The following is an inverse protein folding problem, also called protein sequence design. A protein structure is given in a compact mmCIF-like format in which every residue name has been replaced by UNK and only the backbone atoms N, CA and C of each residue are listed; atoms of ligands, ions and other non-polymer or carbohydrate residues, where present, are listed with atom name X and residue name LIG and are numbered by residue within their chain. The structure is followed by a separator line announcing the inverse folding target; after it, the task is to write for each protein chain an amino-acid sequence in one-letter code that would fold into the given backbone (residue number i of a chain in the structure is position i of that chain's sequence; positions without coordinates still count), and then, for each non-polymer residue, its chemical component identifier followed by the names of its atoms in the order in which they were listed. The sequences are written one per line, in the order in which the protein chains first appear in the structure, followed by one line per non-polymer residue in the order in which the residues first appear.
data_IF_202453807521
#
_entry.id   IF_202453807521
#
_cell.length_a   1.000
_cell.length_b   1.000
_cell.length_c   1.000
_cell.angle_alpha   90.00
_cell.angle_beta   90.00
_cell.angle_gamma   90.00
#
_symmetry.space_group_name_H-M   'P 1'
#
loop_
_entity.id
_entity.type
_entity.pdbx_description
1 polymer ?
#
# COMPACT_ATOMS: atom_id res chain seq x y z
N UNK A 1 -20.41 -19.35 3.57
CA UNK A 1 -19.65 -18.48 3.19
C UNK A 1 -18.19 -19.37 3.02
N UNK A 2 -17.83 -19.87 4.07
CA UNK A 2 -16.82 -20.78 3.36
C UNK A 2 -17.29 -22.18 3.28
N UNK A 3 -18.24 -22.43 3.62
CA UNK A 3 -18.63 -24.04 2.78
C UNK A 3 -19.44 -23.86 1.25
N UNK A 4 -20.22 -22.43 0.92
CA UNK A 4 -20.43 -22.44 -0.46
C UNK A 4 -19.27 -22.14 -1.20
N UNK A 5 -17.63 -22.01 -0.90
CA UNK A 5 -16.85 -21.83 -1.14
C UNK A 5 -15.85 -23.53 -1.72
N UNK A 6 -16.17 -24.03 -0.43
CA UNK A 6 -16.16 -25.14 -0.25
C UNK A 6 -16.74 -26.06 -1.90
N UNK A 7 -18.06 -25.83 -1.85
CA UNK A 7 -18.92 -26.85 -2.23
C UNK A 7 -18.25 -26.53 -4.39
N UNK A 8 -18.66 -25.13 -4.16
CA UNK A 8 -18.18 -24.24 -5.66
C UNK A 8 -17.22 -24.97 -6.38
N UNK A 9 -16.36 -25.50 -5.51
CA UNK A 9 -14.91 -26.06 -6.37
C UNK A 9 -14.76 -27.36 -5.78
N UNK A 10 -15.76 -28.50 -5.30
CA UNK A 10 -15.63 -29.88 -5.19
C UNK A 10 -16.93 -29.84 -6.43
N UNK A 11 -16.48 -29.41 -7.50
CA UNK A 11 -17.56 -30.22 -8.58
C UNK A 11 -16.62 -31.67 -9.12
N UNK A 12 -17.51 -32.80 -8.85
CA UNK A 12 -16.92 -33.96 -9.10
C UNK A 12 -16.66 -34.05 -10.53
N UNK A 13 -15.21 -34.67 -10.66
CA UNK A 13 -14.65 -34.72 -12.11
C UNK A 13 -15.73 -35.80 -13.08
N UNK A 14 -16.20 -35.49 -14.11
CA UNK A 14 -17.49 -36.04 -15.44
C UNK A 14 -16.26 -37.37 -15.25
N UNK A 15 -16.78 -38.86 -14.91
CA UNK A 15 -15.52 -39.87 -14.97
C UNK A 15 -15.95 -40.31 -16.27
N UNK A 16 -15.32 -39.69 -17.75
CA UNK A 16 -15.56 -40.39 -18.73
C UNK A 16 -15.18 -39.63 -20.20
N UNK A 17 -13.47 -39.48 -19.69
CA UNK A 17 -12.45 -39.33 -20.61
C UNK A 17 -10.91 -39.51 -20.71
N UNK A 18 -10.36 -40.32 -21.44
CA UNK A 18 -9.23 -40.30 -21.41
C UNK A 18 -7.90 -39.93 -21.36
N UNK A 19 -7.16 -39.99 -20.34
CA UNK A 19 -6.51 -39.22 -19.53
C UNK A 19 -5.39 -38.63 -20.28
N UNK A 20 -5.39 -37.60 -21.60
CA UNK A 20 -3.95 -37.16 -22.07
C UNK A 20 -2.81 -36.65 -21.01
N UNK A 21 -1.99 -36.96 -21.05
CA UNK A 21 -0.56 -37.03 -20.03
C UNK A 21 -0.34 -35.71 -19.75
N UNK A 22 -1.32 -34.64 -20.60
CA UNK A 22 -0.95 -32.91 -20.20
C UNK A 22 -1.74 -32.65 -18.82
N UNK A 23 -2.83 -33.91 -19.14
CA UNK A 23 -4.09 -33.71 -18.51
C UNK A 23 -4.04 -33.47 -16.51
N UNK A 24 -2.93 -34.51 -16.40
CA UNK A 24 -2.57 -34.66 -15.23
C UNK A 24 -1.90 -33.81 -14.65
N UNK A 25 -1.05 -32.83 -14.85
CA UNK A 25 -0.20 -32.61 -14.69
C UNK A 25 -0.91 -30.91 -13.95
N UNK A 26 -1.60 -30.49 -15.08
CA UNK A 26 -2.82 -29.58 -15.16
C UNK A 26 -3.96 -29.90 -13.79
N UNK A 27 -4.15 -30.62 -13.89
CA UNK A 27 -5.08 -31.03 -12.11
C UNK A 27 -4.49 -31.61 -11.36
N UNK A 28 -2.77 -31.44 -11.02
CA UNK A 28 -2.30 -31.92 -9.76
C UNK A 28 -1.90 -29.79 -9.64
N UNK A 29 -1.68 -29.60 -10.52
CA UNK A 29 -1.37 -27.50 -10.17
C UNK A 29 -2.29 -26.80 -9.74
N UNK A 30 -3.76 -27.17 -10.52
CA UNK A 30 -5.31 -26.85 -9.09
C UNK A 30 -5.69 -27.42 -8.16
N UNK A 31 -5.04 -28.62 -7.57
CA UNK A 31 -5.59 -29.00 -6.37
C UNK A 31 -4.44 -28.80 -5.53
N UNK A 32 -2.90 -28.50 -5.87
CA UNK A 32 -2.02 -28.05 -5.32
C UNK A 32 -2.41 -26.52 -4.45
N UNK A 33 -3.43 -25.52 -5.64
CA UNK A 33 -3.76 -24.76 -5.06
C UNK A 33 -4.52 -24.07 -4.06
N UNK A 34 -5.66 -24.91 -4.24
CA UNK A 34 -6.65 -25.55 -3.26
C UNK A 34 -5.93 -26.32 -2.00
N UNK A 35 -5.37 -26.63 -2.34
CA UNK A 35 -4.90 -27.51 -0.64
C UNK A 35 -3.86 -25.96 0.04
N UNK A 36 -3.26 -25.27 -0.81
CA UNK A 36 -2.48 -24.10 -0.09
C UNK A 36 -3.49 -23.33 0.28
N UNK A 37 -4.66 -22.44 -0.20
CA UNK A 37 -5.41 -21.89 0.22
C UNK A 37 -6.68 -22.71 1.71
N UNK A 38 -6.71 -24.31 1.64
CA UNK A 38 -7.10 -24.68 2.61
C UNK A 38 -6.23 -24.76 3.69
N UNK A 39 -5.05 -25.24 3.56
CA UNK A 39 -3.90 -24.68 4.48
C UNK A 39 -4.05 -23.20 5.34
N UNK A 40 -3.99 -22.52 4.69
CA UNK A 40 -3.78 -21.08 5.05
C UNK A 40 -5.14 -20.74 6.21
N UNK A 41 -6.18 -21.03 5.72
CA UNK A 41 -7.38 -20.68 6.01
C UNK A 41 -7.68 -21.98 7.34
N UNK A 42 -7.00 -23.20 7.91
CA UNK A 42 -6.63 -23.92 8.63
C UNK A 42 -5.72 -23.14 9.77
N UNK A 43 -4.68 -22.64 9.17
CA UNK A 43 -3.91 -21.82 10.33
C UNK A 43 -4.11 -20.69 11.00
N UNK A 44 -5.13 -19.76 10.08
CA UNK A 44 -5.51 -18.60 10.86
C UNK A 44 -6.89 -18.98 11.61
N UNK A 45 -7.42 -20.02 11.07
CA UNK A 45 -8.18 -20.99 12.03
C UNK A 45 -8.20 -21.22 13.54
N UNK A 46 -6.80 -21.37 13.84
CA UNK A 46 -6.14 -21.99 14.81
C UNK A 46 -4.91 -21.47 14.88
N UNK A 47 -4.92 -20.02 14.63
CA UNK A 47 -4.81 -19.11 15.18
C UNK A 47 -2.98 -19.23 15.28
N UNK A 48 -2.57 -20.04 14.51
CA UNK A 48 -0.83 -20.33 13.92
C UNK A 48 -0.39 -18.98 13.63
N UNK A 49 -0.24 -18.14 14.02
CA UNK A 49 0.14 -16.59 13.15
C UNK A 49 1.71 -16.46 12.87
N UNK A 50 2.93 -17.23 13.54
CA UNK A 50 3.91 -17.50 13.26
C UNK A 50 3.89 -18.40 11.58
N UNK A 51 3.11 -19.11 11.18
CA UNK A 51 3.34 -19.80 10.36
C UNK A 51 2.31 -19.34 8.78
N UNK A 52 1.47 -17.94 9.18
CA UNK A 52 0.94 -17.62 8.34
C UNK A 52 1.30 -17.17 7.17
N UNK A 53 2.47 -16.07 7.28
CA UNK A 53 3.09 -15.26 6.31
C UNK A 53 3.67 -16.39 5.40
N UNK A 54 4.53 -17.52 5.85
CA UNK A 54 4.74 -18.24 5.02
C UNK A 54 4.22 -19.04 4.07
N UNK A 55 2.16 -19.40 4.77
CA UNK A 55 1.36 -19.93 4.16
C UNK A 55 0.80 -18.93 3.21
N UNK A 56 0.75 -17.77 3.22
CA UNK A 56 0.13 -16.80 2.50
C UNK A 56 0.89 -16.21 1.25
N UNK A 57 2.58 -15.88 1.57
CA UNK A 57 3.37 -16.45 -0.10
C UNK A 57 3.56 -17.49 -0.47
N UNK A 58 3.13 -18.25 -0.03
CA UNK A 58 2.66 -19.64 -0.74
C UNK A 58 1.72 -19.78 -1.84
N UNK A 59 0.27 -18.82 -0.85
CA UNK A 59 -0.51 -18.76 -1.90
C UNK A 59 -0.12 -18.06 -3.19
N UNK A 60 0.17 -16.71 -2.83
CA UNK A 60 0.83 -15.19 -3.68
C UNK A 60 1.35 -15.86 -4.90
N UNK A 61 2.06 -16.77 -4.36
CA UNK A 61 3.00 -17.38 -5.65
C UNK A 61 2.41 -18.15 -6.32
N UNK A 62 1.49 -19.39 -6.04
CA UNK A 62 0.52 -20.04 -6.60
C UNK A 62 -0.44 -19.30 -8.41
N UNK A 63 -0.85 -18.00 -7.14
CA UNK A 63 -1.94 -17.01 -8.13
C UNK A 63 -0.97 -16.39 -9.06
N UNK A 64 0.53 -16.39 -8.84
CA UNK A 64 1.12 -15.58 -10.15
C UNK A 64 1.66 -16.44 -10.84
N UNK A 65 1.63 -17.66 -10.74
CA UNK A 65 2.26 -18.58 -11.11
C UNK A 65 1.37 -19.43 -12.53
N UNK A 66 0.31 -19.70 -11.59
CA UNK A 66 -1.10 -19.57 -12.59
C UNK A 66 -1.50 -18.76 -13.85
N UNK A 67 -1.23 -17.39 -13.13
CA UNK A 67 -1.64 -16.37 -14.27
C UNK A 67 -0.83 -16.24 -15.21
N UNK A 68 0.55 -16.56 -15.24
CA UNK A 68 1.64 -16.15 -15.68
C UNK A 68 1.80 -17.42 -17.04
N UNK A 69 0.72 -18.62 -16.94
CA UNK A 69 0.86 -19.82 -17.95
C UNK A 69 0.24 -19.02 -18.86
N UNK A 70 1.00 -20.09 -20.34
CA UNK A 70 0.24 -19.93 -21.73
C UNK A 70 -1.43 -19.71 -21.12
N UNK A 71 -1.97 -19.48 -22.04
CA UNK A 71 -4.37 -19.25 -22.23
C UNK A 71 -4.64 -20.59 -22.70
N UNK A 72 -3.69 -21.51 -23.48
CA UNK A 72 -3.66 -22.67 -23.43
C UNK A 72 -4.05 -23.69 -22.68
N UNK A 73 -2.95 -23.48 -21.82
CA UNK A 73 -3.00 -24.53 -20.65
C UNK A 73 -4.23 -24.84 -19.66
N UNK A 74 -4.59 -25.51 -19.39
CA UNK A 74 -6.30 -26.12 -18.84
C UNK A 74 -5.70 -25.33 -17.32
N UNK A 75 -4.85 -25.32 -16.92
CA UNK A 75 -4.53 -24.69 -15.19
C UNK A 75 -4.03 -23.06 -15.66
N UNK A 76 -4.19 -22.59 -16.72
CA UNK A 76 -4.12 -21.05 -17.24
C UNK A 76 -5.36 -20.30 -16.27
N UNK A 77 -5.11 -19.13 -15.11
CA UNK A 77 -5.98 -18.37 -14.51
C UNK A 77 -6.43 -17.43 -15.55
N UNK A 78 -7.77 -17.19 -15.75
CA UNK A 78 -8.75 -16.66 -16.59
C UNK A 78 -7.96 -14.92 -15.87
N UNK A 79 -7.91 -13.90 -16.44
CA UNK A 79 -7.76 -12.90 -16.24
C UNK A 79 -8.91 -11.91 -14.84
N UNK A 80 -10.24 -12.32 -15.18
CA UNK A 80 -11.05 -12.39 -14.05
C UNK A 80 -10.95 -13.21 -12.87
N UNK A 81 -10.97 -14.46 -13.03
CA UNK A 81 -10.30 -15.49 -11.85
C UNK A 81 -9.49 -15.14 -11.21
N UNK A 82 -8.01 -14.60 -11.74
CA UNK A 82 -6.96 -14.19 -10.91
C UNK A 82 -7.15 -12.54 -10.19
N UNK A 83 -7.93 -11.86 -10.91
CA UNK A 83 -8.38 -10.30 -10.20
C UNK A 83 -9.14 -11.17 -8.84
N UNK A 84 -10.39 -12.30 -9.00
CA UNK A 84 -11.13 -12.34 -7.69
C UNK A 84 -10.04 -13.45 -6.65
N UNK A 85 -9.06 -14.25 -7.13
CA UNK A 85 -8.45 -14.31 -6.12
C UNK A 85 -6.92 -13.17 -5.58
N UNK A 86 -6.97 -12.56 -6.02
CA UNK A 86 -6.40 -11.48 -5.54
C UNK A 86 -6.68 -10.85 -4.81
N UNK A 87 -8.24 -10.30 -4.88
CA UNK A 87 -8.95 -9.41 -3.93
C UNK A 87 -9.38 -10.55 -2.64
N UNK A 88 -9.59 -11.96 -2.78
CA UNK A 88 -9.75 -12.97 -1.43
C UNK A 88 -8.26 -13.18 -0.69
N UNK A 89 -6.91 -13.04 -1.11
CA UNK A 89 -5.77 -13.48 -0.63
C UNK A 89 -5.83 -12.04 -0.09
N UNK A 90 -6.03 -10.47 -0.16
CA UNK A 90 -6.06 -9.41 0.26
C UNK A 90 -7.13 -9.67 1.88
N UNK A 91 -8.33 -10.26 1.28
CA UNK A 91 -8.91 -10.25 2.53
C UNK A 91 -8.54 -10.84 3.99
N UNK A 92 -8.00 -12.16 3.42
CA UNK A 92 -7.19 -13.29 4.34
C UNK A 92 -5.90 -12.60 4.91
N UNK A 93 -5.35 -12.05 3.52
CA UNK A 93 -4.00 -11.29 4.73
C UNK A 93 -4.15 -10.21 5.52
N UNK A 94 -5.19 -9.46 5.47
CA UNK A 94 -6.03 -8.76 7.15
C UNK A 94 -5.90 -9.42 7.99
N UNK A 95 -6.85 -10.60 8.62
CA UNK A 95 -6.00 -11.50 8.97
C UNK A 95 -4.55 -12.18 10.04
N UNK A 96 -4.00 -12.24 9.08
CA UNK A 96 -2.53 -12.65 9.22
C UNK A 96 -1.92 -11.54 9.63
N UNK A 97 -1.80 -10.56 8.56
CA UNK A 97 -1.23 -9.17 9.31
C UNK A 97 -1.30 -8.18 10.43
N UNK A 98 -2.55 -7.84 10.76
CA UNK A 98 -2.98 -7.68 11.86
C UNK A 98 -2.72 -8.02 12.91
N UNK A 99 -2.81 -9.01 13.21
CA UNK A 99 -2.67 -10.31 14.33
C UNK A 99 -0.91 -10.33 14.55
N UNK A 100 -0.19 -10.19 13.30
CA UNK A 100 1.37 -9.59 13.45
C UNK A 100 2.28 -8.57 14.16
N UNK A 101 1.21 -7.99 14.74
CA UNK A 101 1.96 -6.62 15.47
C UNK A 101 2.37 -5.64 14.52
N UNK A 102 3.58 -4.86 14.68
CA UNK A 102 4.16 -3.19 14.23
C UNK A 102 4.49 -4.28 12.69
N UNK A 103 5.12 -5.52 12.80
CA UNK A 103 5.86 -5.49 11.51
C UNK A 103 4.70 -6.36 10.61
N UNK A 104 3.29 -6.55 10.83
CA UNK A 104 2.33 -6.76 10.09
C UNK A 104 1.80 -5.96 9.26
N UNK A 105 1.80 -4.41 9.48
CA UNK A 105 1.80 -2.90 9.25
C UNK A 105 2.50 -2.77 7.93
N UNK A 106 4.31 -3.09 8.15
CA UNK A 106 4.71 -2.98 6.80
C UNK A 106 4.35 -3.92 5.80
N UNK A 107 4.18 -5.39 5.95
CA UNK A 107 3.45 -6.48 5.40
C UNK A 107 2.76 -6.23 4.52
N UNK A 108 1.66 -5.51 5.33
CA UNK A 108 0.52 -4.96 4.27
C UNK A 108 0.82 -3.81 3.25
N UNK A 109 1.62 -3.13 3.98
CA UNK A 109 2.05 -1.54 2.71
C UNK A 109 2.70 -2.80 1.44
N UNK A 110 3.81 -3.29 1.83
CA UNK A 110 4.81 -4.00 0.83
C UNK A 110 3.48 -4.61 -0.15
N UNK A 111 2.68 -5.49 0.18
CA UNK A 111 1.42 -6.43 -0.53
C UNK A 111 0.72 -5.50 -1.07
N UNK A 112 -0.13 -4.44 -0.81
CA UNK A 112 -1.11 -3.72 -1.17
C UNK A 112 -0.42 -2.60 -2.22
N UNK A 113 0.63 -2.52 -1.88
CA UNK A 113 1.28 -1.65 -3.45
C UNK A 113 1.56 -2.24 -4.43
N UNK A 114 1.91 -3.62 -4.46
CA UNK A 114 2.15 -4.05 -5.63
C UNK A 114 1.14 -4.11 -6.49
N UNK A 115 1.52 -3.77 -7.44
CA UNK A 115 0.30 -3.34 -8.75
C UNK A 115 -0.56 -4.00 -9.29
N UNK A 116 -0.27 -5.38 -9.17
CA UNK A 116 -1.64 -6.64 -9.33
C UNK A 116 -2.43 -6.68 -8.38
N UNK A 117 -2.13 -6.19 -7.24
CA UNK A 117 -2.96 -5.97 -6.00
C UNK A 117 -3.88 -4.98 -5.96
N UNK A 118 -2.80 -4.08 -5.83
CA UNK A 118 -3.59 -2.11 -6.56
C UNK A 118 -4.56 -2.00 -7.23
N UNK A 119 -4.89 -3.23 -8.43
CA UNK A 119 -5.54 -2.81 -9.33
C UNK A 119 -6.60 -3.59 -8.80
N UNK A 120 -6.25 -5.00 -8.07
CA UNK A 120 -7.60 -5.46 -7.37
C UNK A 120 -8.09 -4.70 -6.53
N UNK A 121 -7.74 -3.83 -5.87
CA UNK A 121 -8.36 -2.85 -4.68
C UNK A 121 -9.55 -2.03 -5.90
N UNK A 122 -8.37 -1.30 -6.23
CA UNK A 122 -8.94 -0.09 -7.41
C UNK A 122 -10.74 -0.80 -7.53
N UNK A 123 -10.22 -1.81 -8.47
CA UNK A 123 -11.19 -2.24 -9.51
C UNK A 123 -12.18 -3.09 -8.83
N UNK A 124 -12.12 -3.84 -7.72
CA UNK A 124 -13.29 -4.96 -7.20
C UNK A 124 -13.22 -4.72 -5.50
N UNK A 125 -12.50 -4.33 -4.84
CA UNK A 125 -12.46 -4.17 -3.31
C UNK A 125 -12.15 -2.49 -3.09
N UNK A 126 -12.76 -1.44 -3.28
CA UNK A 126 -12.34 -0.39 -2.72
C UNK A 126 -12.16 0.35 -1.68
N UNK A 127 -12.79 -0.97 -0.96
CA UNK A 127 -12.64 -0.51 0.86
C UNK A 127 -12.07 -1.23 1.66
N UNK A 128 -10.83 -1.91 0.97
CA UNK A 128 -9.90 -2.54 1.50
C UNK A 128 -8.88 -1.09 1.43
N UNK A 129 -9.07 0.22 0.99
CA UNK A 129 -8.08 1.37 0.98
C UNK A 129 -8.47 2.06 2.23
N UNK A 130 -9.56 1.49 3.00
CA UNK A 130 -8.87 1.83 5.28
C UNK A 130 -8.17 1.34 5.32
N UNK A 131 -7.96 0.13 5.04
CA UNK A 131 -6.83 -0.60 5.72
C UNK A 131 -5.23 -0.61 5.55
N UNK A 132 -4.95 0.18 4.02
CA UNK A 132 -4.11 0.40 3.76
C UNK A 132 -3.50 1.74 3.82
N UNK A 133 -4.60 2.63 4.38
CA UNK A 133 -4.66 4.62 4.64
C UNK A 133 -4.15 4.11 6.47
N UNK A 134 -4.94 3.16 7.18
CA UNK A 134 -4.38 3.12 8.38
C UNK A 134 -2.87 2.71 8.79
N UNK A 135 -2.59 1.12 7.73
CA UNK A 135 -1.44 0.91 7.70
C UNK A 135 -0.43 2.05 7.46
N UNK A 136 -0.77 3.01 6.54
CA UNK A 136 1.03 3.66 6.12
C UNK A 136 0.39 5.00 7.08
N UNK A 137 -0.73 5.49 7.33
CA UNK A 137 -0.56 6.38 9.01
C UNK A 137 0.15 5.75 10.09
N UNK A 138 -0.15 4.65 10.65
CA UNK A 138 0.66 3.95 11.95
C UNK A 138 1.89 3.46 11.62
N UNK A 139 2.15 2.88 10.29
CA UNK A 139 3.60 2.78 10.17
C UNK A 139 4.62 3.72 9.84
N UNK A 140 3.90 4.58 9.79
CA UNK A 140 4.87 6.46 9.65
C UNK A 140 5.49 6.28 8.05
N UNK A 141 5.03 5.62 6.97
CA UNK A 141 5.72 5.34 5.60
C UNK A 141 5.60 6.36 4.79
N UNK A 142 5.60 7.77 5.27
CA UNK A 142 6.02 9.00 4.34
C UNK A 142 6.05 8.93 2.34
N UNK A 143 7.04 8.06 2.06
CA UNK A 143 7.33 7.88 0.88
C UNK A 143 5.79 7.00 0.48
N UNK A 144 5.10 6.75 1.01
CA UNK A 144 4.44 5.87 0.48
C UNK A 144 2.68 6.87 0.12
N UNK A 145 2.55 7.41 0.98
CA UNK A 145 1.88 8.79 1.35
C UNK A 145 1.41 9.25 0.04
N UNK A 146 2.29 9.46 -1.67
CA UNK A 146 1.95 9.92 -2.64
C UNK A 146 1.34 8.79 -2.93
N UNK A 147 1.59 8.20 -3.15
CA UNK A 147 0.91 6.83 -3.85
C UNK A 147 -0.77 6.30 -3.12
N UNK A 148 -0.74 6.66 -2.08
CA UNK A 148 -1.99 6.34 -1.52
C UNK A 148 -2.73 7.60 -1.86
N UNK A 149 -2.45 9.01 -2.01
CA UNK A 149 -3.37 9.96 -1.99
C UNK A 149 -3.70 10.03 -3.69
N UNK A 150 -3.05 9.11 -4.56
CA UNK A 150 -3.36 9.00 -5.85
C UNK A 150 -4.51 7.65 -6.12
N UNK A 151 -4.19 7.10 -5.39
CA UNK A 151 -5.07 5.78 -5.12
C UNK A 151 -6.53 6.21 -4.49
N UNK A 152 -6.27 6.92 -3.59
CA UNK A 152 -7.86 7.00 -3.30
C UNK A 152 -8.43 8.80 -4.27
N UNK A 153 -7.91 9.54 -5.02
CA UNK A 153 -8.51 10.09 -5.46
C UNK A 153 -9.01 9.59 -6.51
N UNK A 154 -8.76 8.63 -6.86
CA UNK A 154 -9.89 7.90 -8.26
C UNK A 154 -11.07 7.13 -7.37
N UNK A 155 -11.42 7.20 -6.36
CA UNK A 155 -12.46 6.91 -5.47
C UNK A 155 -13.12 7.63 -4.93
N UNK A 156 -14.63 7.41 -4.84
CA UNK A 156 -15.61 8.06 -4.38
C UNK A 156 -15.30 8.48 -2.83
N UNK A 157 -15.68 9.75 -1.97
CA UNK A 157 -15.30 9.96 -0.78
C UNK A 157 -16.17 9.65 0.10
N UNK A 158 -16.47 7.89 0.55
CA UNK A 158 -17.55 7.63 1.39
C UNK A 158 -17.25 7.53 2.81
N UNK A 159 -15.62 7.09 2.48
CA UNK A 159 -14.60 6.60 4.41
C UNK A 159 -13.94 7.90 4.94
N UNK A 160 -14.42 8.02 6.14
CA UNK A 160 -13.93 9.05 6.47
C UNK A 160 -12.55 9.38 7.19
N UNK A 161 -11.95 7.99 6.68
CA UNK A 161 -10.19 8.05 6.73
C UNK A 161 -9.98 8.45 5.40
N UNK A 162 -10.56 8.08 4.36
CA UNK A 162 -10.07 8.01 3.21
C UNK A 162 -10.18 10.10 2.87
N UNK A 163 -11.36 10.70 3.17
CA UNK A 163 -11.64 12.03 3.15
C UNK A 163 -10.22 12.13 4.11
N UNK A 164 -10.08 12.21 5.22
CA UNK A 164 -8.72 12.58 5.92
C UNK A 164 -7.78 12.84 4.95
N UNK A 165 -7.46 11.76 4.37
CA UNK A 165 -5.71 11.77 4.01
C UNK A 165 -6.21 12.55 2.82
N UNK A 166 -7.45 12.54 1.70
CA UNK A 166 -7.45 13.58 0.56
C UNK A 166 -7.46 15.05 1.02
N UNK A 167 -8.22 15.79 2.24
CA UNK A 167 -8.26 16.76 2.14
C UNK A 167 -6.96 17.04 2.93
N UNK A 168 -5.77 16.63 3.87
CA UNK A 168 -4.91 16.67 4.35
C UNK A 168 -3.62 16.88 3.54
N UNK A 169 -3.72 15.65 2.40
CA UNK A 169 -2.56 16.02 1.49
C UNK A 169 -2.77 16.35 -0.32
N UNK A 170 -4.41 16.42 -0.22
CA UNK A 170 -4.68 16.39 -1.56
C UNK A 170 -5.04 17.73 -1.55
N UNK A 171 -5.81 18.17 -0.48
CA UNK A 171 -6.69 19.28 -1.13
C UNK A 171 -5.87 20.64 0.36
N UNK A 172 -4.96 20.15 0.87
CA UNK A 172 -4.04 20.72 2.19
C UNK A 172 -5.18 22.18 3.44
N UNK A 173 -6.30 21.20 3.22
CA UNK A 173 -7.22 22.09 4.44
C UNK A 173 -6.96 21.52 5.88
N UNK A 174 -6.46 21.73 6.64
CA UNK A 174 -6.67 21.36 8.05
C UNK A 174 -7.74 21.30 8.61
N UNK A 175 -8.45 22.64 8.01
CA UNK A 175 -9.64 22.80 9.16
C UNK A 175 -10.93 21.25 8.85
N UNK A 176 -10.63 21.12 7.19
CA UNK A 176 -11.44 19.72 7.25
C UNK A 176 -10.87 18.39 7.76
N UNK A 177 -9.60 18.62 7.18
CA UNK A 177 -8.89 17.08 8.18
C UNK A 177 -9.31 17.05 9.75
N UNK A 178 -9.15 18.22 10.36
CA UNK A 178 -9.36 18.41 12.20
C UNK A 178 -10.57 17.53 12.12
N UNK A 179 -12.07 18.69 11.22
CA UNK A 179 -13.00 18.01 11.47
C UNK A 179 -13.29 16.39 11.99
N UNK A 180 -12.76 15.80 10.63
CA UNK A 180 -12.69 14.37 10.46
C UNK A 180 -12.08 13.49 11.33
N UNK A 181 -11.67 14.19 12.20
CA UNK A 181 -10.58 13.08 12.95
C UNK A 181 -11.77 12.36 14.34
N UNK A 182 -12.64 13.10 14.82
CA UNK A 182 -13.83 12.31 15.48
C UNK A 182 -14.48 11.49 14.52
N UNK A 183 -15.42 11.38 13.67
CA UNK A 183 -15.77 10.79 13.02
C UNK A 183 -14.58 9.82 11.96
N UNK A 184 -13.40 9.96 11.91
CA UNK A 184 -12.52 8.64 12.15
C UNK A 184 -12.55 7.76 13.24
N UNK A 185 -12.07 8.65 14.34
CA UNK A 185 -12.05 7.72 15.53
C UNK A 185 -13.23 6.56 15.65
N UNK A 186 -14.75 6.96 15.47
CA UNK A 186 -15.39 6.50 15.60
C UNK A 186 -15.78 5.45 14.17
N UNK A 187 -15.37 5.52 13.40
CA UNK A 187 -15.25 4.52 12.13
C UNK A 187 -14.30 3.38 12.59
N UNK A 188 -13.11 3.49 13.04
CA UNK A 188 -11.86 2.47 13.45
C UNK A 188 -12.29 2.36 14.80
N UNK A 189 -13.32 2.68 15.67
CA UNK A 189 -14.08 1.75 16.95
C UNK A 189 -14.75 0.81 16.24
N UNK A 190 -15.21 0.87 15.54
CA UNK A 190 -16.32 0.41 15.04
C UNK A 190 -15.82 -1.06 13.65
N UNK A 191 -14.93 -0.67 13.69
CA UNK A 191 -14.24 -1.70 12.81
C UNK A 191 -13.26 -2.80 13.33
N UNK A 192 -13.81 -4.21 12.99
CA UNK A 192 -13.19 -5.73 13.61
C UNK A 192 -11.41 -5.17 13.57
N UNK A 193 -10.62 -5.06 12.62
CA UNK A 193 -9.46 -4.96 12.67
C UNK A 193 -8.63 -3.91 13.12
N UNK A 194 -9.23 -2.93 12.93
CA UNK A 194 -8.85 -1.34 13.31
C UNK A 194 -9.12 -1.28 14.70
N UNK A 195 -10.04 -1.66 15.04
CA UNK A 195 -10.39 -1.37 16.83
C UNK A 195 -8.87 -1.06 17.64
N UNK A 196 -8.33 -2.12 17.65
CA UNK A 196 -7.09 -1.97 18.56
C UNK A 196 -5.76 -1.14 18.01
N UNK A 197 -5.84 -0.39 16.82
CA UNK A 197 -4.96 0.44 16.88
C UNK A 197 -5.46 2.07 16.54
N UNK A 198 -6.92 2.26 17.18
CA UNK A 198 -7.71 3.50 16.96
C UNK A 198 -6.83 4.45 18.14
N UNK A 199 -6.50 4.60 18.96
CA UNK A 199 -5.28 5.24 19.59
C UNK A 199 -4.23 5.26 19.08
N UNK A 200 -3.61 4.58 18.22
CA UNK A 200 -2.33 4.75 17.87
C UNK A 200 -2.60 5.39 16.60
N UNK A 201 -3.58 4.89 15.62
CA UNK A 201 -3.54 6.09 14.62
C UNK A 201 -4.14 7.50 14.87
N UNK A 202 -5.36 7.44 15.81
CA UNK A 202 -5.43 8.86 16.30
C UNK A 202 -4.44 9.99 16.61
N UNK A 203 -3.06 9.11 17.94
CA UNK A 203 -2.37 10.14 17.76
C UNK A 203 -1.31 10.04 16.44
N UNK A 204 -0.72 9.62 15.79
CA UNK A 204 -0.21 9.46 14.34
C UNK A 204 -0.94 10.71 13.60
N UNK A 205 -2.18 10.37 13.15
CA UNK A 205 -2.78 11.40 12.51
C UNK A 205 -2.95 12.65 13.14
N UNK A 206 -2.91 13.33 14.36
CA UNK A 206 -2.56 14.65 14.51
C UNK A 206 -1.24 14.79 14.61
N UNK A 207 -0.46 13.93 14.24
CA UNK A 207 1.34 14.72 14.26
C UNK A 207 1.42 15.00 12.93
N UNK A 208 0.42 13.83 11.77
CA UNK A 208 0.48 14.43 10.57
C UNK A 208 -0.17 15.33 10.22
N UNK A 209 -1.42 15.64 11.00
CA UNK A 209 -1.88 17.35 10.97
C UNK A 209 -0.66 18.43 11.27
N UNK A 210 -0.34 18.41 11.99
CA UNK A 210 0.73 19.11 12.66
C UNK A 210 1.95 19.47 11.29
N UNK A 211 2.60 17.81 11.14
CA UNK A 211 3.70 17.68 10.04
C UNK A 211 3.44 18.92 8.82
N UNK A 212 2.29 18.68 8.29
CA UNK A 212 1.58 19.47 7.23
C UNK A 212 1.26 21.02 7.22
N UNK A 213 1.00 21.36 8.73
CA UNK A 213 0.72 22.70 8.93
C UNK A 213 2.17 23.25 8.87
N UNK A 214 3.45 22.68 9.75
CA UNK A 214 4.43 22.91 9.77
C UNK A 214 5.48 23.16 8.96
N UNK A 215 4.55 22.33 7.62
CA UNK A 215 5.66 22.55 6.32
C UNK A 215 4.95 23.85 5.45
N UNK A 216 3.68 24.74 5.74
CA UNK A 216 3.08 25.67 5.88
C UNK A 216 3.65 27.08 6.09
N UNK A 217 3.54 26.73 7.46
CA UNK A 217 4.27 27.66 8.63
C UNK A 217 5.18 28.30 9.70
N UNK A 218 5.79 28.95 9.29
CA UNK A 218 7.12 28.70 9.57
C UNK A 218 6.97 29.45 11.33
N UNK A 219 5.70 30.23 11.65
CA UNK A 219 5.29 30.21 12.85
C UNK A 219 3.90 29.68 13.60
N UNK A 220 3.91 29.40 14.59
CA UNK A 220 2.62 28.82 14.91
C UNK A 220 2.22 29.16 16.68
N UNK A 221 1.27 29.59 16.86
CA UNK A 221 0.66 29.97 18.16
C UNK A 221 0.28 28.65 19.21
N UNK A 222 1.16 28.15 20.24
CA UNK A 222 0.38 27.36 20.68
C UNK A 222 -1.09 26.92 21.01
N UNK A 223 -1.81 28.44 21.30
CA UNK A 223 -3.12 28.36 21.54
C UNK A 223 -4.46 27.86 20.31
N UNK A 224 -3.69 28.63 18.96
CA UNK A 224 -4.19 28.03 17.83
C UNK A 224 -4.63 26.99 17.68
N UNK A 225 -2.84 26.29 18.13
CA UNK A 225 -2.73 24.60 17.71
C UNK A 225 -3.61 23.78 18.31
N UNK A 226 -3.54 24.34 19.75
CA UNK A 226 -4.18 23.34 21.11
C UNK A 226 -6.03 23.31 20.38
N UNK A 227 -6.18 24.08 19.83
CA UNK A 227 -7.66 24.83 19.73
C UNK A 227 -8.06 23.84 18.30
N UNK A 228 -6.78 23.52 18.01
CA UNK A 228 -6.88 22.48 16.02
C UNK A 228 -6.97 21.61 16.59
N UNK A 229 -6.03 20.82 17.57
CA UNK A 229 -5.81 19.56 17.76
C UNK A 229 -7.09 19.18 19.18
N UNK A 230 -7.65 20.18 19.66
CA UNK A 230 -8.27 19.97 20.23
C UNK A 230 -8.01 18.64 21.95
N UNK A 231 -7.28 20.05 22.57
CA UNK A 231 -6.59 19.53 23.74
C UNK A 231 -6.63 20.80 24.16
N UNK A 232 -6.04 20.75 25.49
CA UNK A 232 -6.05 21.92 26.44
C UNK A 232 -4.32 22.49 26.07
N UNK A 233 -4.10 23.74 26.62
CA UNK A 233 -2.67 24.48 26.21
C UNK A 233 -1.68 23.90 26.90
N UNK A 234 -2.33 23.14 27.73
CA UNK A 234 -0.62 22.14 28.95
C UNK A 234 -0.58 21.19 28.23
N UNK A 235 -1.54 20.49 27.84
CA UNK A 235 -0.94 19.38 27.47
C UNK A 235 -0.51 19.58 25.74
N UNK A 236 -1.21 20.22 24.94
CA UNK A 236 -0.52 20.30 24.05
C UNK A 236 0.85 20.91 23.66
N UNK A 237 1.22 21.59 24.64
CA UNK A 237 2.64 22.06 24.60
C UNK A 237 3.52 20.58 25.32
N UNK A 238 2.93 19.92 25.98
CA UNK A 238 3.76 18.40 26.46
C UNK A 238 3.87 18.02 24.86
N UNK A 239 2.74 17.69 24.68
CA UNK A 239 2.41 16.46 23.48
C UNK A 239 3.45 17.34 22.36
N UNK A 240 3.37 18.91 21.85
CA UNK A 240 4.42 19.35 20.99
C UNK A 240 5.60 19.09 21.51
N UNK A 241 6.62 18.96 22.51
CA UNK A 241 7.44 18.51 22.83
C UNK A 241 8.35 17.11 22.73
N UNK A 242 6.90 16.61 22.93
CA UNK A 242 7.18 14.81 22.35
C UNK A 242 7.10 14.42 21.20
N UNK A 243 7.07 15.46 20.19
CA UNK A 243 6.60 15.60 18.79
C UNK A 243 7.50 15.95 18.06
N UNK A 244 8.11 17.08 18.93
CA UNK A 244 9.67 17.47 18.49
C UNK A 244 10.60 16.34 18.24
N UNK A 245 10.74 15.78 19.58
CA UNK A 245 11.95 15.22 19.85
C UNK A 245 11.56 13.57 18.97
N UNK A 246 10.39 13.03 18.72
CA UNK A 246 9.86 11.72 18.03
C UNK A 246 10.00 12.16 16.37
N UNK A 247 9.58 12.83 16.24
CA UNK A 247 9.56 13.69 14.59
C UNK A 247 10.83 13.74 13.83
N UNK A 248 11.48 14.52 14.93
CA UNK A 248 13.22 15.11 14.78
C UNK A 248 13.53 16.49 14.14
N UNK A 249 11.42 17.21 14.35
CA UNK A 249 11.47 18.62 13.79
C UNK A 249 12.11 19.85 14.10
N UNK A 250 13.46 20.14 13.65
CA UNK A 250 13.67 20.93 13.96
C UNK A 250 13.19 22.48 13.99
N UNK A 251 12.83 22.31 15.34
CA UNK A 251 11.69 24.12 15.93
C UNK A 251 12.35 23.76 17.33
N UNK A 252 12.15 25.48 17.40
CA UNK A 252 12.00 26.25 18.61
C UNK A 252 10.91 26.87 19.38
N UNK A 253 10.44 26.52 21.02
CA UNK A 253 9.66 26.39 21.35
C UNK A 253 9.79 28.31 21.75
N UNK A 254 8.97 29.37 21.55
CA UNK A 254 9.66 30.37 22.38
C UNK A 254 8.38 30.56 23.32
N UNK A 255 8.48 30.34 24.75
CA UNK A 255 8.05 30.44 25.92
C UNK A 255 7.46 31.52 26.44
N UNK A 256 8.22 32.66 26.08
CA UNK A 256 7.55 33.81 26.05
C UNK A 256 6.29 34.66 25.29
N UNK A 257 6.44 34.37 24.01
CA UNK A 257 5.58 34.73 23.39
C UNK A 257 4.37 33.06 22.90
N UNK A 258 4.70 32.08 23.63
CA UNK A 258 3.77 31.50 23.23
C UNK A 258 3.72 30.81 22.05
N UNK A 259 4.78 30.79 21.00
CA UNK A 259 4.96 30.28 19.83
C UNK A 259 5.80 29.62 19.47
N UNK A 260 5.48 28.67 18.59
CA UNK A 260 6.48 27.29 17.99
C UNK A 260 7.19 28.13 16.56
N UNK A 261 8.34 28.11 16.76
CA UNK A 261 9.15 28.76 15.42
C UNK A 261 9.92 27.45 14.99
N UNK A 262 9.40 27.27 13.68
CA UNK A 262 10.29 26.37 12.80
C UNK A 262 11.00 26.90 11.87
N UNK A 263 12.27 26.29 12.49
CA UNK A 263 13.58 26.34 12.10
C UNK A 263 14.28 25.66 10.56
N UNK A 264 13.78 26.50 9.51
CA UNK A 264 13.83 26.31 8.38
C UNK A 264 14.86 26.24 7.99
N UNK A 265 15.81 24.81 8.10
CA UNK A 265 16.95 25.04 7.47
C UNK A 265 16.71 25.11 6.13
N UNK A 266 17.16 26.67 5.74
CA UNK A 266 17.14 27.35 4.05
C UNK A 266 18.12 26.39 4.00
N UNK A 267 17.76 25.28 2.82
CA UNK A 267 18.47 23.87 2.01
C UNK A 267 19.18 25.30 1.74
N UNK A 268 20.42 24.77 1.78
CA UNK A 268 21.94 25.25 0.96
C UNK A 268 21.28 25.42 -0.68
N UNK A 269 21.24 26.60 -1.20
CA UNK A 269 20.91 26.60 -2.79
C UNK A 269 21.71 25.28 -3.08
N UNK A 270 23.41 25.61 -2.75
CA UNK A 270 24.10 24.29 -3.74
C UNK A 270 23.78 22.75 -3.34
N UNK A 271 23.14 22.73 -2.12
CA UNK A 271 22.40 21.41 -2.01
C UNK A 271 21.36 20.91 -2.80
N UNK A 272 20.50 22.11 -2.48
CA UNK A 272 19.34 21.53 -3.80
C UNK A 272 19.78 21.31 -5.12
N UNK A 273 20.76 22.55 -5.85
CA UNK A 273 21.29 21.98 -7.21
C UNK A 273 21.75 20.90 -7.20
N UNK A 274 22.82 20.14 -6.27
CA UNK A 274 23.61 18.99 -6.33
C UNK A 274 22.44 17.93 -5.84
N UNK A 275 21.33 17.57 -5.51
CA UNK A 275 20.28 16.73 -4.92
C UNK A 275 19.56 16.45 -6.56
N UNK A 276 19.12 17.50 -7.19
CA UNK A 276 19.01 18.00 -8.57
C UNK A 276 19.44 17.55 -9.60
N UNK A 277 20.82 17.73 -9.30
CA UNK A 277 21.27 17.31 -10.50
C UNK A 277 22.00 15.79 -10.21
N UNK A 278 21.86 15.39 -9.13
CA UNK A 278 21.97 13.42 -9.36
C UNK A 278 20.42 13.12 -10.04
N UNK A 279 19.35 13.47 -9.50
CA UNK A 279 18.17 13.14 -10.28
C UNK A 279 18.02 13.96 -11.47
N UNK A 280 18.61 14.50 -11.94
CA UNK A 280 18.27 14.63 -13.17
C UNK A 280 19.90 13.57 -14.48
N UNK A 281 20.96 13.27 -13.24
CA UNK A 281 21.71 12.02 -14.30
C UNK A 281 21.21 11.11 -14.27
N UNK A 282 20.81 10.63 -13.47
CA UNK A 282 20.05 9.16 -13.26
C UNK A 282 19.05 9.15 -13.91
N UNK A 283 17.83 9.67 -14.63
CA UNK A 283 16.68 10.29 -15.54
C UNK A 283 18.11 9.98 -17.05
N UNK A 284 19.29 11.03 -16.65
CA UNK A 284 19.67 10.71 -18.50
C UNK A 284 20.15 9.66 -18.31
N UNK A 285 21.01 9.04 -17.41
CA UNK A 285 21.20 7.69 -17.76
C UNK A 285 20.20 6.49 -18.02
N UNK A 286 19.33 6.51 -17.47
CA UNK A 286 18.24 5.71 -18.35
C UNK A 286 17.04 5.54 -19.38
N UNK A 287 17.12 6.90 -19.67
CA UNK A 287 17.20 7.32 -21.12
C UNK A 287 18.37 6.87 -22.12
N UNK A 288 19.48 7.16 -21.84
CA UNK A 288 20.30 6.71 -22.45
C UNK A 288 20.67 4.96 -22.81
N UNK A 289 20.57 3.93 -21.77
CA UNK A 289 20.77 3.28 -21.72
C UNK A 289 19.20 2.55 -22.86
N UNK A 290 17.81 3.22 -22.99
CA UNK A 290 16.78 3.02 -23.49
C UNK A 290 17.03 3.27 -25.30
N UNK A 291 17.47 4.22 -25.04
CA UNK A 291 18.17 4.97 -26.42
C UNK A 291 19.37 4.12 -27.17
N UNK A 292 20.33 3.67 -26.61
CA UNK A 292 21.28 2.92 -26.71
C UNK A 292 20.65 1.01 -27.07
N UNK A 293 19.65 0.50 -26.49
CA UNK A 293 18.94 -0.68 -26.94
C UNK A 293 18.27 -0.20 -27.86
N UNK A 294 17.64 0.52 -28.17
CA UNK A 294 17.00 0.53 -29.58
C UNK A 294 18.02 1.00 -30.93
N UNK A 295 18.89 1.88 -30.66
CA UNK A 295 19.89 2.30 -31.69
C UNK A 295 20.68 0.87 -31.49
N UNK A 296 20.98 -0.38 -30.82
CA UNK A 296 21.41 -1.63 -31.00
C UNK A 296 20.33 -2.57 -31.97
N UNK A 297 19.14 -2.53 -31.64
CA UNK A 297 18.26 -3.59 -32.41
C UNK A 297 18.36 -2.98 -33.46
N UNK A 298 17.99 -1.68 -34.02
CA UNK A 298 18.12 -0.72 -35.46
C UNK A 298 19.39 -1.75 -36.07
N UNK A 299 20.61 -1.11 -35.54
CA UNK A 299 21.88 -1.56 -36.16
C UNK A 299 21.41 -3.00 -36.32
N UNK A 300 21.02 -4.26 -35.92
CA UNK A 300 20.70 -5.47 -35.82
C UNK A 300 20.24 -5.66 -37.08
N UNK A 301 18.54 -4.98 -36.72
CA UNK A 301 17.94 -5.24 -38.30
C UNK A 301 18.63 -4.93 -39.12
N UNK A 302 19.10 -3.80 -39.84
CA UNK A 302 19.75 -3.45 -40.95
C UNK A 302 20.76 -4.27 -41.05
N UNK A 303 21.54 -5.04 -40.35
CA UNK A 303 22.64 -6.00 -40.64
C UNK A 303 21.86 -6.98 -41.23
N UNK A 304 21.00 -7.76 -40.28
CA UNK A 304 19.73 -8.98 -41.05
C UNK A 304 19.24 -8.74 -42.65
N UNK A 305 19.19 -7.13 -42.87
CA UNK A 305 18.37 -6.94 -44.17
C UNK A 305 19.08 -7.10 -44.77
N UNK A 306 20.69 -6.37 -45.01
CA UNK A 306 21.84 -5.90 -45.97
C UNK A 306 22.16 -7.67 -46.27
N UNK A 307 22.52 -8.48 -45.46
CA UNK A 307 22.19 -10.03 -45.28
C UNK A 307 21.55 -10.72 -46.41
N UNK A 308 20.06 -10.60 -46.44
CA UNK A 308 19.53 -11.30 -47.26
C UNK A 308 19.28 -10.55 -48.78
N UNK A 309 19.30 -9.41 -48.39
CA UNK A 309 19.91 -8.65 -50.16
C UNK A 309 20.68 -8.72 -50.63
N UNK A 310 22.50 -9.98 -50.13
CA UNK A 310 23.28 -10.48 -51.04
C UNK A 310 23.50 -12.16 -50.99
N UNK A 311 21.98 -12.68 -49.74
CA UNK A 311 22.06 -14.18 -50.47
C UNK A 311 20.50 -14.09 -51.76
N UNK A 312 20.00 -13.20 -52.06
CA UNK A 312 18.93 -13.02 -53.17
C UNK A 312 20.15 -12.21 -54.92
#
# INVERSE_FOLDING_TARGET
MIEEYILVHATPLEENSKPHPCYGLASVTAVLHTALWGKLSCLILMGKWDLCPAALQAVRHGIHSLSTLPSASPSHLSPLRALQERTWLLHWSLFVHWNAGPSGLHSICDLFFDQPYMQAIQTNAPWLLRYLTAAVVCGRKKRMMGALVSAVRDQPPTDPLLNFVSNLYGLLDFSAAQSLLQPCESALKADFFLQNQASAFMNEARVRVFESYCRIHSSVSIPTLARQLAMDEDDAERWLADVVLTARIDARIDAKNNTFNMSHQTRNVYQSVIDRTKDLNVRCGAVGERVGGVVEAVGRERRRRSERERED
#
